data_IF_918412919803
#
_entry.id   IF_918412919803
#
_cell.length_a   1.000
_cell.length_b   1.000
_cell.length_c   1.000
_cell.angle_alpha   90.00
_cell.angle_beta   90.00
_cell.angle_gamma   90.00
#
_symmetry.space_group_name_H-M   'P 1'
#
loop_
_entity.id
_entity.type
_entity.pdbx_description
1 polymer ?
#
# COMPACT_ATOMS: atom_id res chain seq x y z
N UNK A 1 -14.86 24.79 -35.77
CA UNK A 1 -15.31 23.45 -35.43
C UNK A 1 -15.17 22.89 -33.97
N UNK A 2 -15.82 22.90 -33.50
CA UNK A 2 -15.94 22.79 -31.48
C UNK A 2 -15.66 21.06 -31.47
N UNK A 3 -14.63 20.13 -31.33
CA UNK A 3 -14.83 19.09 -31.66
C UNK A 3 -15.65 18.29 -30.51
N UNK A 4 -16.06 17.32 -31.11
CA UNK A 4 -16.72 15.98 -30.57
C UNK A 4 -16.40 15.93 -28.73
N UNK A 5 -15.56 16.04 -29.01
CA UNK A 5 -14.86 15.67 -27.37
C UNK A 5 -14.76 17.09 -26.34
N UNK A 6 -15.19 17.69 -26.68
CA UNK A 6 -15.43 19.33 -26.26
C UNK A 6 -16.81 19.07 -25.21
N UNK A 7 -17.94 18.80 -26.50
CA UNK A 7 -18.98 18.66 -26.43
C UNK A 7 -19.81 17.51 -25.34
N UNK A 8 -18.71 16.54 -25.19
CA UNK A 8 -19.11 15.31 -24.55
C UNK A 8 -18.18 15.50 -23.28
N UNK A 9 -17.65 16.46 -22.98
CA UNK A 9 -17.05 17.19 -21.93
C UNK A 9 -17.56 17.81 -20.91
N UNK A 10 -18.18 18.71 -21.81
CA UNK A 10 -19.57 19.89 -21.07
C UNK A 10 -20.94 19.34 -20.44
N UNK A 11 -21.13 18.18 -21.36
CA UNK A 11 -22.51 17.28 -21.00
C UNK A 11 -21.77 16.21 -19.82
N UNK A 12 -20.76 15.69 -19.41
CA UNK A 12 -20.51 15.28 -18.38
C UNK A 12 -20.36 16.23 -17.38
N UNK A 13 -19.80 17.51 -17.79
CA UNK A 13 -19.64 17.87 -16.77
C UNK A 13 -21.09 18.58 -15.56
N UNK A 14 -22.13 18.88 -16.67
CA UNK A 14 -23.16 19.29 -16.69
C UNK A 14 -23.78 18.23 -16.06
N UNK A 15 -24.07 17.12 -16.14
CA UNK A 15 -24.47 15.73 -15.63
C UNK A 15 -24.03 15.46 -14.11
N UNK A 16 -22.71 15.75 -13.96
CA UNK A 16 -21.98 16.04 -12.48
C UNK A 16 -22.66 16.59 -11.52
N UNK A 17 -22.60 17.94 -12.73
CA UNK A 17 -22.82 19.07 -11.52
C UNK A 17 -24.87 18.64 -11.08
N UNK A 18 -25.39 18.45 -11.63
CA UNK A 18 -26.75 18.10 -11.63
C UNK A 18 -27.12 16.89 -10.83
N UNK A 19 -25.94 16.21 -10.71
CA UNK A 19 -26.32 14.56 -9.34
C UNK A 19 -25.42 15.43 -7.99
N UNK A 20 -24.93 16.59 -8.02
CA UNK A 20 -24.31 17.27 -6.52
C UNK A 20 -25.78 17.58 -5.69
N UNK A 21 -26.53 18.40 -6.56
CA UNK A 21 -27.93 18.95 -6.35
C UNK A 21 -29.03 17.74 -5.60
N UNK A 22 -28.88 16.92 -5.87
CA UNK A 22 -29.61 15.78 -5.31
C UNK A 22 -28.73 14.64 -4.37
N UNK A 23 -27.42 15.37 -3.92
CA UNK A 23 -26.93 14.89 -3.06
C UNK A 23 -27.44 13.61 -1.49
N UNK A 24 -28.62 14.04 -0.99
CA UNK A 24 -28.98 13.76 -0.01
C UNK A 24 -30.09 11.81 -0.09
N UNK A 25 -30.58 12.44 -1.21
CA UNK A 25 -31.32 10.84 -1.96
C UNK A 25 -30.84 9.68 -2.00
N UNK A 26 -29.96 10.17 -2.49
CA UNK A 26 -28.24 8.94 -3.18
C UNK A 26 -27.46 8.18 -2.27
N UNK A 27 -27.32 8.57 -0.90
CA UNK A 27 -26.67 7.90 -0.09
C UNK A 27 -27.79 6.64 0.42
N UNK A 28 -28.41 6.72 0.46
CA UNK A 28 -29.77 5.17 0.16
C UNK A 28 -29.42 4.23 -1.02
N UNK A 29 -29.40 4.98 -1.59
CA UNK A 29 -29.76 3.99 -3.25
C UNK A 29 -28.36 3.36 -3.05
N UNK A 30 -27.46 3.95 -2.72
CA UNK A 30 -25.97 3.60 -2.83
C UNK A 30 -25.42 2.06 -2.23
N UNK A 31 -25.88 1.94 -1.06
CA UNK A 31 -26.14 0.85 -0.02
C UNK A 31 -26.56 -0.62 -0.77
N UNK A 32 -27.83 -0.44 -1.75
CA UNK A 32 -28.38 -2.08 -2.37
C UNK A 32 -27.82 -1.87 -3.32
N UNK A 33 -26.98 -1.49 -4.32
CA UNK A 33 -26.69 -1.71 -5.81
C UNK A 33 -25.45 -2.13 -5.95
N UNK A 34 -24.50 -2.20 -5.25
CA UNK A 34 -22.66 -2.29 -5.00
C UNK A 34 -22.36 -3.61 -5.07
N UNK A 35 -23.22 -4.48 -5.66
CA UNK A 35 -22.91 -6.31 -5.58
C UNK A 35 -21.80 -6.29 -6.88
N UNK A 36 -21.51 -5.79 -7.71
CA UNK A 36 -20.77 -6.13 -8.74
C UNK A 36 -19.23 -4.79 -8.53
N UNK A 37 -18.21 -6.40 -9.39
CA UNK A 37 -16.91 -5.64 -9.30
C UNK A 37 -16.51 -4.70 -9.71
N UNK A 38 -17.24 -4.84 -10.93
CA UNK A 38 -16.82 -3.57 -11.65
C UNK A 38 -17.56 -2.01 -11.37
N UNK A 39 -18.34 -1.95 -10.96
CA UNK A 39 -18.83 -0.15 -10.57
C UNK A 39 -18.44 0.08 -9.36
N UNK A 40 -17.92 -0.79 -8.38
CA UNK A 40 -16.29 -0.40 -7.44
C UNK A 40 -14.98 0.04 -7.98
N UNK A 41 -14.95 -0.78 -9.09
CA UNK A 41 -13.50 -0.21 -9.82
C UNK A 41 -13.80 1.36 -10.59
N UNK A 42 -15.02 1.75 -11.41
CA UNK A 42 -15.39 2.34 -11.65
C UNK A 42 -16.01 4.01 -10.91
N UNK A 43 -16.32 3.64 -9.70
CA UNK A 43 -16.53 4.49 -8.48
C UNK A 43 -14.91 5.01 -8.03
N UNK A 44 -14.38 3.96 -7.94
CA UNK A 44 -12.92 4.42 -7.16
C UNK A 44 -12.00 5.09 -8.15
N UNK A 45 -12.01 4.72 -9.54
CA UNK A 45 -11.42 5.77 -10.43
C UNK A 45 -12.13 6.70 -10.63
N UNK A 46 -13.88 7.44 -10.82
CA UNK A 46 -14.23 8.36 -10.79
C UNK A 46 -13.51 9.22 -9.35
N UNK A 47 -13.65 8.85 -8.48
CA UNK A 47 -13.10 9.77 -7.20
C UNK A 47 -11.93 9.76 -7.17
N UNK A 48 -10.56 8.78 -7.72
CA UNK A 48 -9.16 9.20 -7.62
C UNK A 48 -9.08 10.16 -8.88
N UNK A 49 -9.94 10.01 -10.18
CA UNK A 49 -9.33 11.32 -11.29
C UNK A 49 -10.47 12.50 -10.49
N UNK A 50 -11.14 12.76 -9.37
CA UNK A 50 -11.59 13.80 -8.56
C UNK A 50 -10.52 14.81 -7.86
N UNK A 51 -9.68 13.45 -7.70
CA UNK A 51 -8.42 13.92 -6.37
C UNK A 51 -7.67 14.22 -7.57
N UNK A 52 -7.24 14.05 -8.02
CA UNK A 52 -6.28 14.28 -9.21
C UNK A 52 -6.12 15.15 -9.86
N UNK A 53 -7.26 15.99 -10.46
CA UNK A 53 -8.07 16.86 -11.33
C UNK A 53 -8.02 17.97 -9.87
N UNK A 54 -7.96 17.95 -8.43
CA UNK A 54 -8.23 18.97 -7.36
C UNK A 54 -6.94 19.57 -7.40
N UNK A 55 -5.63 18.49 -7.37
CA UNK A 55 -4.20 18.22 -6.84
C UNK A 55 -3.69 18.84 -8.49
N UNK A 56 -4.02 18.72 -9.65
CA UNK A 56 -3.77 19.55 -10.90
C UNK A 56 -3.78 20.73 -10.66
N UNK A 57 -5.46 21.37 -10.22
CA UNK A 57 -6.12 22.51 -10.33
C UNK A 57 -5.25 23.45 -9.77
N UNK A 58 -4.99 22.57 -8.38
CA UNK A 58 -3.88 23.59 -6.68
C UNK A 58 -2.39 23.82 -7.71
N UNK A 59 -1.94 23.40 -8.30
CA UNK A 59 -0.76 23.46 -8.81
C UNK A 59 -0.66 24.17 -10.50
N UNK A 60 -1.56 23.99 -11.24
CA UNK A 60 -1.40 24.51 -12.05
C UNK A 60 -2.18 26.12 -12.57
N UNK A 61 -2.22 26.91 -11.73
CA UNK A 61 -3.28 28.22 -11.89
C UNK A 61 -3.09 28.85 -13.20
N UNK A 62 -2.04 28.67 -13.87
CA UNK A 62 -0.73 29.80 -14.74
C UNK A 62 -0.54 28.93 -16.07
N UNK A 63 -1.04 27.38 -16.02
CA UNK A 63 -1.01 27.20 -17.14
C UNK A 63 -1.70 26.60 -18.12
N UNK A 64 -1.69 26.24 -19.62
CA UNK A 64 -2.80 25.73 -20.25
C UNK A 64 -2.50 24.52 -20.39
N UNK A 65 -3.49 23.15 -19.92
CA UNK A 65 -3.21 22.28 -20.25
C UNK A 65 -3.78 22.14 -21.50
N UNK A 66 -3.37 21.40 -22.53
CA UNK A 66 -3.53 21.49 -23.89
C UNK A 66 -4.50 19.85 -24.53
N UNK A 67 -3.29 18.40 -23.91
CA UNK A 67 -3.75 17.17 -24.10
C UNK A 67 -3.77 16.04 -23.13
N UNK A 68 -4.35 14.66 -23.38
CA UNK A 68 -4.07 13.58 -22.34
C UNK A 68 -4.53 12.66 -22.85
N UNK A 69 -3.43 12.01 -22.73
CA UNK A 69 -3.21 10.72 -23.75
C UNK A 69 -3.74 9.40 -22.18
N UNK A 70 -4.51 8.90 -22.50
CA UNK A 70 -5.07 7.74 -22.15
C UNK A 70 -4.77 6.10 -22.34
N UNK A 71 -4.25 5.99 -23.62
CA UNK A 71 -4.18 5.03 -23.69
C UNK A 71 -3.00 3.97 -23.83
N UNK A 72 -2.91 3.80 -22.17
CA UNK A 72 -2.25 2.78 -21.51
C UNK A 72 -2.32 2.68 -20.34
N UNK A 73 -3.43 1.47 -19.90
CA UNK A 73 -4.10 1.48 -18.44
C UNK A 73 -2.62 0.61 -17.47
N UNK A 74 -1.62 1.44 -17.69
CA UNK A 74 0.01 0.98 -16.87
C UNK A 74 0.41 2.55 -16.20
N UNK A 75 -0.37 2.56 -14.52
CA UNK A 75 0.44 3.20 -13.48
C UNK A 75 1.49 4.78 -14.56
N UNK A 76 1.10 5.52 -15.42
CA UNK A 76 1.65 6.48 -15.84
C UNK A 76 0.75 7.30 -16.80
N UNK A 77 0.39 8.49 -15.46
CA UNK A 77 0.18 9.67 -16.08
C UNK A 77 0.94 10.77 -16.68
N UNK A 78 0.90 10.81 -17.70
CA UNK A 78 1.91 11.41 -18.90
C UNK A 78 0.79 12.85 -18.81
N UNK A 79 1.27 13.75 -18.67
CA UNK A 79 0.20 15.20 -18.33
C UNK A 79 1.78 16.24 -19.19
N UNK A 80 1.47 16.83 -20.52
CA UNK A 80 2.31 17.52 -21.39
C UNK A 80 1.25 18.68 -21.87
N UNK A 81 2.36 20.14 -21.12
CA UNK A 81 2.24 21.30 -20.96
C UNK A 81 2.77 22.00 -22.24
N UNK A 82 1.93 22.54 -23.00
CA UNK A 82 2.60 23.07 -24.04
C UNK A 82 3.42 24.49 -23.88
N UNK A 83 4.47 24.62 -23.25
CA UNK A 83 5.21 25.57 -22.79
C UNK A 83 6.50 25.38 -22.41
N UNK A 84 7.82 25.07 -22.75
CA UNK A 84 8.80 25.23 -22.40
C UNK A 84 9.40 23.98 -21.51
N UNK A 85 8.83 23.17 -20.52
CA UNK A 85 9.41 22.02 -20.14
C UNK A 85 8.14 21.38 -19.51
N UNK A 86 7.99 20.19 -20.32
CA UNK A 86 6.97 19.16 -19.84
C UNK A 86 7.24 18.92 -18.03
N UNK A 87 6.45 18.82 -16.93
CA UNK A 87 6.23 18.38 -15.90
C UNK A 87 5.98 17.03 -15.80
N UNK A 88 6.98 15.71 -16.29
CA UNK A 88 6.85 14.87 -16.12
C UNK A 88 6.04 14.26 -14.58
N UNK A 89 5.19 14.39 -13.92
CA UNK A 89 4.87 13.81 -12.49
C UNK A 89 4.56 11.91 -12.50
N UNK A 90 6.10 11.36 -12.12
CA UNK A 90 5.67 9.96 -11.92
C UNK A 90 5.14 9.62 -10.86
N UNK A 91 3.92 9.32 -10.56
CA UNK A 91 3.28 9.01 -9.09
C UNK A 91 4.69 7.70 -8.78
N UNK A 92 4.88 7.10 -7.41
CA UNK A 92 5.67 6.22 -6.99
C UNK A 92 5.10 5.59 -6.97
N UNK A 93 5.23 3.88 -7.03
CA UNK A 93 4.32 2.95 -7.40
C UNK A 93 4.89 2.22 -6.05
N UNK A 94 3.85 1.73 -5.54
CA UNK A 94 3.89 1.41 -3.65
C UNK A 94 3.52 -0.26 -4.22
N UNK A 95 4.34 -1.06 -3.29
CA UNK A 95 4.07 -2.32 -3.01
C UNK A 95 3.86 -2.89 -1.39
N UNK A 96 2.71 -3.31 -0.69
CA UNK A 96 2.85 -3.76 0.70
C UNK A 96 3.33 -5.07 0.27
N UNK A 97 4.30 -5.65 0.97
CA UNK A 97 4.64 -7.16 1.42
C UNK A 97 4.53 -7.94 2.95
N UNK A 98 4.21 -8.75 3.29
CA UNK A 98 4.09 -8.84 4.56
C UNK A 98 4.52 -10.87 4.67
N UNK A 99 4.53 -11.22 5.68
CA UNK A 99 4.22 -12.26 6.23
C UNK A 99 3.47 -12.04 7.79
N UNK A 100 2.55 -13.59 7.33
CA UNK A 100 1.30 -13.28 9.10
C UNK A 100 1.11 -14.52 9.43
N UNK A 101 1.27 -14.66 10.65
CA UNK A 101 0.88 -16.34 11.04
C UNK A 101 -0.13 -16.46 11.89
N UNK A 102 -0.71 -17.20 12.86
CA UNK A 102 -1.87 -17.16 13.71
C UNK A 102 -2.91 -15.99 13.19
N UNK A 103 -3.10 -15.56 14.18
CA UNK A 103 -4.39 -14.57 14.43
C UNK A 103 -4.65 -13.31 12.89
N UNK A 104 -3.36 -13.25 12.20
CA UNK A 104 -3.58 -12.38 11.27
C UNK A 104 -3.18 -11.03 11.29
N UNK A 105 -2.95 -10.56 12.28
CA UNK A 105 -2.35 -9.80 12.77
C UNK A 105 -2.03 -8.08 11.99
N UNK A 106 -0.48 -8.81 11.50
CA UNK A 106 0.56 -8.12 10.26
C UNK A 106 -0.57 -8.07 8.62
N UNK A 107 -1.13 -9.26 9.21
CA UNK A 107 -2.42 -8.70 7.78
C UNK A 107 -2.86 -7.95 7.84
N UNK A 108 -3.22 -7.71 8.60
CA UNK A 108 -5.40 -6.54 8.99
C UNK A 108 -4.19 -5.53 8.64
N UNK A 109 -2.95 -5.09 9.72
CA UNK A 109 -2.27 -3.81 8.91
C UNK A 109 -1.82 -3.66 7.61
N UNK A 110 -1.52 -4.92 7.12
CA UNK A 110 -0.81 -4.69 5.92
C UNK A 110 -2.17 -4.22 4.51
N UNK A 111 -3.44 -5.00 5.23
CA UNK A 111 -4.55 -4.77 4.04
C UNK A 111 -4.97 -3.54 4.44
N UNK A 112 -4.56 -2.65 5.36
CA UNK A 112 -5.57 -1.87 6.08
C UNK A 112 -4.20 -0.61 4.83
N UNK A 113 -3.42 -0.49 5.53
CA UNK A 113 -2.33 0.32 4.59
C UNK A 113 -2.44 0.61 2.79
N UNK A 114 -2.53 -1.05 2.32
CA UNK A 114 -2.51 -1.09 0.80
C UNK A 114 -3.96 -0.48 0.99
N UNK A 115 -5.14 -0.93 0.80
CA UNK A 115 -6.63 -0.42 1.01
C UNK A 115 -6.36 1.37 0.73
N UNK A 116 -5.63 2.14 1.85
CA UNK A 116 -6.02 3.26 2.04
C UNK A 116 -4.54 4.17 0.92
N UNK A 117 -3.37 3.19 0.54
CA UNK A 117 -2.73 3.83 -0.65
C UNK A 117 -2.72 3.55 -1.53
N UNK A 118 -3.74 2.31 -1.81
CA UNK A 118 -4.09 1.90 -3.59
C UNK A 118 -2.65 1.07 -3.36
N UNK A 119 -2.03 0.69 -2.48
CA UNK A 119 -0.79 -0.03 -3.59
C UNK A 119 -1.09 -1.65 -3.58
N UNK A 120 -0.40 -2.21 -4.51
CA UNK A 120 -0.06 -3.45 -4.58
C UNK A 120 -0.38 -4.10 -3.25
N UNK A 121 -0.65 -5.76 -3.20
CA UNK A 121 -0.09 -6.42 -1.82
C UNK A 121 0.29 -7.67 -2.32
N UNK A 122 1.14 -8.09 -1.40
CA UNK A 122 1.81 -9.93 -1.62
C UNK A 122 2.05 -10.59 -0.21
N UNK A 123 1.74 -11.47 -0.58
CA UNK A 123 1.81 -12.45 0.80
C UNK A 123 3.07 -13.39 1.09
N UNK A 124 3.90 -13.10 1.99
CA UNK A 124 4.88 -14.26 1.68
C UNK A 124 4.28 -15.47 2.10
N UNK A 125 4.91 -16.72 1.87
CA UNK A 125 4.15 -17.73 2.21
C UNK A 125 5.35 -18.84 2.55
N UNK A 126 5.99 -19.76 3.87
CA UNK A 126 6.74 -20.61 3.44
C UNK A 126 6.02 -21.73 2.43
N UNK A 127 7.11 -22.53 1.76
CA UNK A 127 7.10 -23.59 1.20
C UNK A 127 6.44 -24.72 2.14
N UNK A 128 6.89 -24.63 2.87
CA UNK A 128 6.35 -25.75 4.19
C UNK A 128 5.57 -24.79 5.24
N UNK A 129 4.53 -24.64 5.54
CA UNK A 129 3.90 -23.75 6.25
C UNK A 129 3.53 -24.58 7.77
N UNK A 130 4.01 -23.42 8.39
CA UNK A 130 4.07 -23.88 10.03
C UNK A 130 3.05 -24.40 10.51
N UNK A 131 3.16 -25.20 11.24
CA UNK A 131 1.50 -26.66 11.92
C UNK A 131 2.17 -26.71 13.01
N UNK A 132 1.34 -27.80 13.75
CA UNK A 132 1.01 -28.09 14.83
C UNK A 132 0.52 -26.89 15.87
N UNK A 133 0.54 -26.90 17.03
CA UNK A 133 -0.09 -26.23 18.26
C UNK A 133 0.70 -24.56 18.12
N UNK A 134 -0.39 -24.05 18.98
CA UNK A 134 0.80 -22.42 18.90
C UNK A 134 2.20 -22.74 19.90
N UNK A 135 2.22 -23.65 20.43
CA UNK A 135 3.68 -23.89 21.07
C UNK A 135 4.64 -24.59 20.67
N UNK A 136 4.08 -25.74 19.82
CA UNK A 136 5.02 -26.21 18.45
C UNK A 136 6.03 -25.08 17.62
N UNK A 137 4.93 -24.29 17.09
CA UNK A 137 5.55 -23.20 16.29
C UNK A 137 6.16 -22.69 16.88
N UNK A 138 5.93 -21.94 18.42
CA UNK A 138 6.50 -20.59 19.07
C UNK A 138 8.19 -21.18 19.24
N UNK A 139 8.26 -22.99 19.63
CA UNK A 139 9.44 -23.56 20.13
C UNK A 139 10.24 -23.47 18.68
N UNK A 140 9.43 -24.21 17.54
CA UNK A 140 10.03 -24.25 16.11
C UNK A 140 10.86 -22.71 15.83
N UNK A 141 10.10 -21.43 16.05
CA UNK A 141 10.51 -20.22 15.19
C UNK A 141 11.71 -19.59 16.53
N UNK A 142 11.43 -20.32 17.78
CA UNK A 142 13.04 -20.15 18.63
C UNK A 142 14.16 -20.85 18.23
N UNK A 143 14.03 -21.88 17.66
CA UNK A 143 15.29 -22.81 17.14
C UNK A 143 15.52 -22.38 15.91
N UNK A 144 14.56 -21.46 15.29
CA UNK A 144 14.89 -21.05 13.22
C UNK A 144 15.40 -19.69 13.87
N UNK A 145 14.99 -18.99 14.83
CA UNK A 145 15.68 -17.44 14.81
C UNK A 145 16.89 -17.58 15.68
N UNK A 146 17.59 -18.59 16.40
CA UNK A 146 18.41 -18.93 16.89
C UNK A 146 19.83 -19.61 15.92
N UNK A 147 19.02 -20.35 15.10
CA UNK A 147 20.30 -20.90 13.93
C UNK A 147 20.16 -19.99 12.84
N UNK A 148 19.83 -18.66 12.73
CA UNK A 148 19.19 -17.46 11.67
C UNK A 148 18.54 -18.70 10.78
N UNK A 149 17.89 -19.59 10.42
CA UNK A 149 17.55 -20.53 9.60
C UNK A 149 16.72 -19.58 8.57
N UNK A 150 16.57 -19.89 7.26
CA UNK A 150 15.90 -18.81 5.71
C UNK A 150 15.21 -19.99 5.71
N UNK A 151 13.61 -20.02 5.87
CA UNK A 151 13.30 -21.44 5.25
C UNK A 151 12.70 -21.02 3.88
N UNK A 152 12.27 -21.97 2.58
CA UNK A 152 11.99 -21.67 1.53
C UNK A 152 10.97 -21.09 1.69
N UNK A 153 10.71 -19.87 1.08
CA UNK A 153 9.22 -19.14 0.74
C UNK A 153 8.92 -19.50 -1.22
N UNK A 154 7.69 -19.29 -1.04
CA UNK A 154 6.98 -19.58 -2.68
C UNK A 154 7.00 -18.02 -3.44
N UNK A 155 7.37 -18.12 -4.58
CA UNK A 155 7.82 -17.13 -5.16
C UNK A 155 6.11 -16.10 -4.78
N UNK A 156 6.97 -14.43 -5.18
CA UNK A 156 5.44 -13.75 -4.81
C UNK A 156 5.19 -13.26 -6.14
N UNK A 157 3.76 -13.10 -6.73
CA UNK A 157 3.47 -13.00 -7.64
C UNK A 157 3.60 -11.35 -8.49
N UNK A 158 4.79 -10.65 -8.06
CA UNK A 158 4.66 -9.52 -8.25
C UNK A 158 6.47 -9.03 -8.48
N UNK A 159 7.02 -8.74 -9.66
CA UNK A 159 8.36 -8.18 -9.78
C UNK A 159 8.13 -6.60 -9.04
N UNK A 160 9.48 -7.13 -8.06
CA UNK A 160 10.09 -5.76 -7.61
C UNK A 160 10.60 -5.16 -8.36
N UNK A 161 10.89 -4.64 -9.09
CA UNK A 161 11.55 -3.64 -10.15
C UNK A 161 10.66 -3.20 -10.19
N UNK A 162 9.56 -3.42 -10.79
CA UNK A 162 8.18 -2.14 -10.85
C UNK A 162 8.15 -0.81 -9.81
N UNK A 163 8.52 -1.18 -9.04
CA UNK A 163 7.82 -0.26 -7.67
C UNK A 163 9.35 0.33 -7.04
N UNK A 164 8.83 1.44 -6.71
CA UNK A 164 9.70 2.42 -6.01
C UNK A 164 9.75 2.51 -4.58
N UNK A 165 8.51 2.25 -3.69
CA UNK A 165 8.26 2.03 -2.36
C UNK A 165 7.89 0.61 -2.43
N UNK A 166 8.30 0.16 -1.04
CA UNK A 166 8.07 -1.21 -0.82
C UNK A 166 7.76 -0.98 0.91
N UNK A 167 6.46 -1.02 1.48
CA UNK A 167 6.16 -1.74 2.65
C UNK A 167 6.44 -2.80 2.86
N UNK A 168 7.26 -3.11 4.09
CA UNK A 168 7.75 -4.89 4.32
C UNK A 168 7.07 -4.90 5.95
N UNK A 169 6.29 -6.02 6.37
CA UNK A 169 5.17 -6.57 7.37
C UNK A 169 5.83 -7.17 7.64
N UNK A 170 6.10 -7.76 9.44
CA UNK A 170 6.84 -8.86 10.15
C UNK A 170 5.72 -8.84 11.12
N UNK A 171 5.09 -9.96 11.41
CA UNK A 171 5.50 -9.81 13.52
C UNK A 171 6.54 -10.23 13.87
N UNK A 172 6.94 -9.71 15.16
CA UNK A 172 8.05 -10.07 16.13
C UNK A 172 8.12 -11.80 16.37
N UNK A 173 9.07 -12.43 15.90
CA UNK A 173 9.53 -13.79 16.40
C UNK A 173 11.06 -13.55 17.21
N UNK A 174 10.77 -14.34 18.51
CA UNK A 174 11.52 -14.07 19.07
C UNK A 174 12.80 -12.52 19.26
N UNK A 175 11.95 -11.68 19.48
CA UNK A 175 12.92 -10.08 19.64
C UNK A 175 13.14 -9.82 18.06
N UNK A 176 13.26 -10.68 17.22
CA UNK A 176 13.62 -9.98 15.30
C UNK A 176 12.11 -10.73 14.53
N UNK A 177 12.61 -10.31 13.23
CA UNK A 177 11.25 -10.66 12.28
C UNK A 177 11.62 -12.44 12.04
N UNK A 178 10.31 -12.38 11.72
CA UNK A 178 9.83 -13.94 11.44
C UNK A 178 10.92 -14.37 10.13
N UNK A 179 11.40 -15.65 10.30
CA UNK A 179 12.22 -15.90 9.41
C UNK A 179 12.04 -16.11 8.00
N UNK A 180 11.21 -16.19 7.58
CA UNK A 180 10.41 -16.09 6.22
C UNK A 180 10.70 -14.59 6.12
N UNK A 181 10.36 -13.65 6.40
CA UNK A 181 11.12 -12.26 6.07
C UNK A 181 12.11 -11.98 6.31
N UNK A 182 13.24 -12.94 6.92
CA UNK A 182 14.44 -12.64 6.43
C UNK A 182 15.26 -13.48 5.30
N UNK A 183 14.39 -14.45 4.80
CA UNK A 183 14.46 -15.01 3.24
C UNK A 183 14.59 -13.98 2.48
N UNK A 184 13.01 -13.45 2.79
CA UNK A 184 12.56 -12.40 1.37
C UNK A 184 13.25 -11.13 1.81
N UNK A 185 14.21 -10.35 2.44
CA UNK A 185 15.16 -9.29 2.67
C UNK A 185 16.91 -9.97 2.17
N UNK A 186 16.62 -11.51 2.45
CA UNK A 186 18.27 -11.29 1.94
C UNK A 186 18.12 -12.12 0.65
N UNK A 187 17.07 -12.58 -0.67
CA UNK A 187 17.23 -13.25 -1.28
C UNK A 187 17.00 -12.05 -2.33
N UNK A 188 16.13 -10.75 -2.56
CA UNK A 188 15.61 -9.59 -3.24
C UNK A 188 16.76 -8.30 -2.79
N UNK A 189 16.65 -7.22 -4.00
CA UNK A 189 17.30 -5.86 -4.25
C UNK A 189 16.44 -5.19 -3.91
N UNK A 190 16.72 -4.29 -2.79
CA UNK A 190 16.28 -3.26 -2.57
C UNK A 190 17.13 -1.92 -2.54
N UNK A 191 18.07 -1.91 -3.49
CA UNK A 191 18.73 -0.58 -4.14
C UNK A 191 18.19 -0.16 -4.70
N UNK A 192 17.95 1.39 -4.24
CA UNK A 192 17.54 2.49 -5.25
C UNK A 192 15.93 2.72 -4.44
N UNK A 193 15.49 1.92 -3.50
CA UNK A 193 14.02 1.81 -3.34
C UNK A 193 13.92 2.49 -1.95
N UNK A 194 12.83 2.57 -2.02
CA UNK A 194 12.37 3.39 -0.17
C UNK A 194 11.61 2.40 0.57
N UNK A 195 11.74 2.01 1.62
CA UNK A 195 11.82 0.43 2.09
C UNK A 195 10.95 1.33 3.63
N UNK A 196 10.01 0.79 3.33
CA UNK A 196 9.05 1.31 5.20
C UNK A 196 8.82 0.33 5.53
N UNK A 197 9.70 -0.45 7.01
CA UNK A 197 9.69 -1.63 7.82
C UNK A 197 8.38 -1.38 8.81
N UNK A 198 7.82 -2.22 9.47
CA UNK A 198 6.32 -1.89 10.13
C UNK A 198 6.17 -3.87 10.83
N UNK A 199 6.11 -3.30 11.95
CA UNK A 199 6.12 -4.99 12.61
C UNK A 199 5.10 -4.79 13.92
N UNK A 200 4.20 -6.07 13.34
CA UNK A 200 3.38 -6.37 14.88
C UNK A 200 4.39 -7.23 15.95
N UNK A 201 3.66 -6.74 17.23
CA UNK A 201 4.02 -7.28 18.20
C UNK A 201 2.77 -7.47 18.85
N UNK A 202 3.46 -7.85 20.34
CA UNK A 202 2.45 -8.39 22.07
C UNK A 202 2.12 -7.84 22.96
N UNK A 203 3.96 -6.31 22.76
CA UNK A 203 4.43 -5.86 23.84
C UNK A 203 6.12 -6.19 23.99
N UNK A 204 6.22 -6.87 23.36
CA UNK A 204 8.38 -7.44 23.26
C UNK A 204 8.42 -6.74 21.63
N UNK A 205 8.87 -5.88 21.22
CA UNK A 205 9.35 -5.71 20.02
C UNK A 205 10.42 -5.91 19.28
N UNK A 206 11.51 -6.23 20.43
CA UNK A 206 12.65 -6.23 20.37
C UNK A 206 13.66 -5.21 19.58
N UNK A 207 14.52 -5.88 18.77
CA UNK A 207 15.19 -5.28 17.53
C UNK A 207 14.84 -5.20 15.83
N UNK A 208 13.08 -5.76 15.79
CA UNK A 208 12.78 -5.99 14.58
C UNK A 208 13.34 -5.14 13.17
N UNK A 209 12.77 -3.74 13.33
CA UNK A 209 12.92 -2.58 12.42
C UNK A 209 14.40 -2.30 12.41
N UNK A 210 15.15 -2.52 13.32
CA UNK A 210 16.65 -2.41 13.05
C UNK A 210 17.21 -3.94 12.09
N UNK A 211 16.94 -4.57 12.51
CA UNK A 211 17.79 -5.85 12.14
C UNK A 211 16.96 -5.70 10.23
N UNK A 212 15.73 -5.31 9.83
CA UNK A 212 15.14 -5.49 8.87
C UNK A 212 15.78 -4.30 7.76
N UNK A 213 16.31 -2.78 8.46
CA UNK A 213 16.57 -2.01 8.07
C UNK A 213 18.07 -2.91 7.37
N UNK A 214 18.94 -3.74 8.18
CA UNK A 214 20.35 -3.85 8.25
C UNK A 214 20.51 -4.98 7.14
N UNK A 215 19.27 -5.73 6.77
CA UNK A 215 19.28 -6.70 5.38
C UNK A 215 18.72 -6.12 3.91
N UNK A 216 18.21 -4.84 4.13
CA UNK A 216 17.79 -3.71 2.76
C UNK A 216 18.78 -3.04 2.63
N UNK A 217 19.92 -3.60 2.43
CA UNK A 217 21.32 -2.58 1.64
C UNK A 217 21.07 -1.72 0.25
N UNK A 218 21.18 -0.49 0.43
CA UNK A 218 21.20 0.56 -0.46
C UNK A 218 19.60 1.20 -0.93
N UNK A 219 18.71 0.17 0.17
CA UNK A 219 17.13 1.13 0.41
C UNK A 219 17.88 2.70 1.55
N UNK A 220 16.49 3.13 0.80
CA UNK A 220 16.45 4.42 1.66
C UNK A 220 15.23 3.71 2.83
N UNK A 221 14.83 4.51 3.96
CA UNK A 221 14.33 4.49 4.93
C UNK A 221 13.43 5.24 5.23
N UNK A 222 11.81 5.10 5.34
CA UNK A 222 10.94 5.87 5.33
C UNK A 222 9.39 5.31 6.44
N UNK A 223 9.27 6.04 7.65
CA UNK A 223 7.79 5.99 8.08
C UNK A 223 7.36 4.20 8.97
N UNK A 224 8.88 4.05 9.75
CA UNK A 224 9.19 3.10 9.99
C UNK A 224 8.03 2.54 11.09
N UNK A 225 6.92 1.37 11.41
CA UNK A 225 6.10 1.39 12.86
C UNK A 225 6.11 0.28 13.29
N UNK A 226 5.82 0.33 14.63
CA UNK A 226 6.00 -0.65 15.56
C UNK A 226 4.33 -1.05 16.11
N UNK A 227 3.66 -1.64 15.85
CA UNK A 227 2.23 -1.70 16.02
C UNK A 227 2.12 -2.87 17.45
N UNK A 228 1.87 -2.70 18.50
CA UNK A 228 1.59 -3.46 19.38
C UNK A 228 -0.10 -3.98 19.32
N UNK A 229 -0.04 -5.23 19.43
CA UNK A 229 -1.40 -5.84 19.48
C UNK A 229 -1.02 -6.93 21.37
N UNK A 230 -2.55 -6.79 21.52
CA UNK A 230 -2.59 -7.68 22.83
C UNK A 230 -1.27 -8.63 23.55
N UNK A 231 -0.88 -8.87 24.56
CA UNK A 231 0.29 -9.80 24.94
C UNK A 231 -0.08 -11.22 24.99
N UNK A 232 -1.13 -11.70 25.20
CA UNK A 232 -1.96 -12.54 25.13
C UNK A 232 -1.78 -13.30 23.46
N UNK A 233 -1.51 -13.04 22.39
CA UNK A 233 -1.17 -13.28 20.99
C UNK A 233 -2.39 -13.27 20.56
N UNK A 234 -3.24 -12.17 20.59
CA UNK A 234 -4.88 -12.13 20.44
C UNK A 234 -4.92 -10.87 19.40
N UNK A 235 -6.28 -10.68 18.83
CA UNK A 235 -6.26 -9.61 17.55
C UNK A 235 -6.85 -8.31 18.63
N UNK A 236 -6.48 -8.00 19.83
CA UNK A 236 -6.90 -6.76 20.08
C UNK A 236 -5.87 -5.83 20.11
N UNK A 237 -6.26 -5.14 19.26
CA UNK A 237 -5.17 -3.52 19.39
C UNK A 237 -4.76 -3.07 19.77
N UNK A 238 -3.94 -2.90 20.55
CA UNK A 238 -3.19 -2.04 21.56
C UNK A 238 -2.84 -0.27 21.10
N UNK A 239 -2.21 -0.59 20.02
CA UNK A 239 -1.95 0.80 19.51
C UNK A 239 -2.76 1.54 18.70
N UNK A 240 -3.30 2.96 19.31
CA UNK A 240 -4.27 3.28 18.55
C UNK A 240 -4.68 3.89 17.48
N UNK A 241 -5.96 3.27 16.73
CA UNK A 241 -6.43 3.45 15.65
C UNK A 241 -5.94 4.78 14.70
N UNK A 242 -6.10 5.81 15.39
CA UNK A 242 -5.50 7.21 15.46
C UNK A 242 -4.10 6.99 15.18
N UNK A 243 -2.96 6.79 15.87
CA UNK A 243 -2.25 6.57 14.93
C UNK A 243 -1.74 5.58 13.61
N UNK A 244 -2.08 4.61 13.67
CA UNK A 244 -2.08 3.97 12.31
C UNK A 244 -2.77 4.76 11.12
N UNK A 245 -4.04 5.36 11.53
CA UNK A 245 -4.24 6.46 10.54
C UNK A 245 -3.43 7.09 9.97
N UNK A 246 -3.14 8.44 10.94
CA UNK A 246 -2.11 9.25 10.84
C UNK A 246 -0.53 8.77 10.35
N UNK A 247 0.26 7.74 10.35
CA UNK A 247 0.95 7.03 9.87
C UNK A 247 0.84 6.84 8.53
N UNK A 248 -0.30 6.00 7.69
CA UNK A 248 -1.06 5.80 6.63
C UNK A 248 -1.38 6.63 5.63
N UNK A 249 -1.20 8.39 6.29
CA UNK A 249 -1.50 9.50 5.80
C UNK A 249 -0.19 9.87 5.66
N UNK A 250 0.18 9.92 6.75
CA UNK A 250 1.88 10.33 5.92
C UNK A 250 2.59 9.45 4.92
N UNK A 251 2.10 8.44 4.96
CA UNK A 251 3.23 7.51 3.85
C UNK A 251 2.23 8.15 2.72
N UNK A 252 1.10 8.38 2.08
CA UNK A 252 0.10 8.27 1.23
C UNK A 252 0.45 9.61 0.56
N UNK A 253 0.77 10.89 1.81
CA UNK A 253 0.93 12.38 1.52
C UNK A 253 3.01 12.10 0.74
N UNK A 254 3.99 11.12 1.31
CA UNK A 254 4.77 11.15 0.79
C UNK A 254 5.24 10.65 -0.51
N UNK A 255 4.16 9.31 -0.88
CA UNK A 255 4.50 8.61 -2.28
C UNK A 255 3.49 9.54 -3.66
N UNK A 256 2.55 10.23 -3.35
CA UNK A 256 2.25 11.40 -4.00
C UNK A 256 2.40 12.71 -4.50
N UNK A 257 4.09 12.90 -3.82
CA UNK A 257 4.78 13.85 -3.98
C UNK A 257 5.99 13.90 -5.05
#
# INVERSE_FOLDING_TARGET
>A
MISLSSLLLEQVTLHIMHLKLKSWQWRRIQMECLSSRIMRQTVIFLFWREKVMNMIRRRVMSTRIMDYDFSGMNSEIRISVIGKKGIDIKMKKMLVVYYSWSNGNTKKIAEQLANKTGADIARIETAEPYSGSHEDVVEQGKREVEAGFMPQINPISVNLADYDVIAIGTPTWWYTMAPAVLTFLTTNDFTGKTVIPFMTNGGWPGHVIKDMKDKCKGAAFAHEMQIQFDSMGKDHLETSEDVITEWIGQINTDINK
#
